data_IF_559160216544
#
_entry.id   IF_559160216544
#
_cell.length_a   1.000
_cell.length_b   1.000
_cell.length_c   1.000
_cell.angle_alpha   90.00
_cell.angle_beta   90.00
_cell.angle_gamma   90.00
#
_symmetry.space_group_name_H-M   'P 1'
#
loop_
_entity.id
_entity.type
_entity.pdbx_description
1 polymer ?
#
# COMPACT_ATOMS: atom_id res chain seq x y z
N UNK A 1 4.77 -2.85 -6.69
CA UNK A 1 3.05 -2.16 -5.27
C UNK A 1 2.29 -3.56 -4.97
N UNK A 2 1.87 -3.44 -4.29
CA UNK A 2 0.89 -3.85 -3.53
C UNK A 2 -0.70 -2.91 -2.48
N UNK A 3 -1.40 -3.80 -2.84
CA UNK A 3 -2.63 -3.18 -2.54
C UNK A 3 -3.52 -4.59 -1.60
N UNK A 4 -3.83 -4.23 -0.47
CA UNK A 4 -4.52 -5.35 0.41
C UNK A 4 -5.97 -4.61 0.17
N UNK A 5 -7.29 -5.53 -0.16
CA UNK A 5 -8.34 -5.66 -0.40
C UNK A 5 -9.07 -6.48 0.71
N UNK A 6 -10.09 -5.85 1.01
CA UNK A 6 -11.04 -6.53 1.71
C UNK A 6 -11.46 -7.71 1.71
N UNK A 7 -11.31 -8.67 2.58
CA UNK A 7 -11.23 -10.11 2.91
C UNK A 7 -10.08 -10.85 2.10
N UNK A 8 -9.22 -10.37 2.99
CA UNK A 8 -7.09 -11.21 3.05
C UNK A 8 -7.02 -11.39 1.32
N UNK A 9 -7.69 -10.29 0.04
CA UNK A 9 -7.29 -10.67 -0.91
C UNK A 9 -5.78 -9.61 -1.23
N UNK A 10 -5.01 -9.95 -1.57
CA UNK A 10 -3.82 -9.00 -2.34
C UNK A 10 -3.63 -8.81 -3.21
N UNK A 11 -3.69 -7.13 -4.08
CA UNK A 11 -3.52 -7.13 -5.46
C UNK A 11 -1.97 -6.60 -5.33
N UNK A 12 -0.96 -7.16 -6.49
CA UNK A 12 0.36 -6.83 -6.80
C UNK A 12 0.37 -6.55 -7.96
N UNK A 13 1.49 -6.02 -8.68
CA UNK A 13 1.84 -5.79 -9.85
C UNK A 13 2.99 -5.37 -10.09
N UNK A 14 4.20 -5.94 -10.73
CA UNK A 14 5.41 -5.26 -10.97
C UNK A 14 5.25 -3.64 -11.83
N UNK A 15 5.20 -3.19 -11.53
CA UNK A 15 5.14 -1.76 -11.81
C UNK A 15 6.68 -1.34 -12.42
N UNK A 16 7.67 -1.31 -13.77
CA UNK A 16 8.63 -0.48 -14.03
C UNK A 16 9.08 0.92 -13.75
N UNK A 17 8.28 1.32 -14.16
CA UNK A 17 7.96 3.17 -13.39
C UNK A 17 7.29 3.51 -12.25
N UNK A 18 8.34 3.73 -11.16
CA UNK A 18 7.83 4.00 -9.77
C UNK A 18 7.73 5.66 -9.56
N UNK A 19 6.85 6.32 -10.71
CA UNK A 19 6.58 7.50 -10.76
C UNK A 19 4.88 7.61 -9.75
N UNK A 20 4.89 8.81 -9.11
CA UNK A 20 3.96 9.45 -8.18
C UNK A 20 2.82 9.20 -9.38
N UNK A 21 2.55 9.90 -10.46
CA UNK A 21 2.03 9.47 -11.26
C UNK A 21 0.96 8.34 -11.96
N UNK A 22 2.20 7.21 -12.48
CA UNK A 22 1.62 5.90 -11.99
C UNK A 22 1.04 5.32 -11.17
N UNK A 23 1.78 5.59 -9.87
CA UNK A 23 1.32 4.84 -8.32
C UNK A 23 0.19 5.09 -8.05
N UNK A 24 -0.23 6.58 -8.37
CA UNK A 24 -1.76 7.05 -8.07
C UNK A 24 -2.42 6.71 -8.74
N UNK A 25 -2.56 6.68 -10.65
CA UNK A 25 -2.95 6.13 -11.11
C UNK A 25 -3.41 4.72 -10.78
N UNK A 26 -2.98 3.89 -10.72
CA UNK A 26 -3.45 2.58 -10.11
C UNK A 26 -3.97 2.63 -8.92
N UNK A 27 -3.88 3.43 -7.89
CA UNK A 27 -4.76 3.36 -6.25
C UNK A 27 -5.70 3.88 -6.92
N UNK A 28 -6.15 4.88 -7.81
CA UNK A 28 -7.27 5.72 -8.05
C UNK A 28 -7.77 4.79 -8.62
N UNK A 29 -7.32 3.79 -9.70
CA UNK A 29 -8.38 2.72 -10.57
C UNK A 29 -8.52 1.21 -9.70
N UNK A 30 -7.65 1.23 -8.94
CA UNK A 30 -8.24 -0.23 -8.57
C UNK A 30 -8.69 -0.33 -6.68
N UNK A 31 -8.93 0.77 -5.54
CA UNK A 31 -9.26 1.45 -4.86
C UNK A 31 -10.47 1.97 -4.64
N UNK A 32 -11.46 1.64 -4.44
CA UNK A 32 -12.86 2.50 -4.16
C UNK A 32 -12.34 3.76 -3.45
N UNK A 33 -13.46 4.56 -3.48
CA UNK A 33 -13.76 5.91 -3.01
C UNK A 33 -13.84 5.87 -1.39
N UNK A 34 -14.45 4.78 -1.44
CA UNK A 34 -14.93 4.47 0.13
C UNK A 34 -14.02 3.34 1.10
N UNK A 35 -13.07 2.97 0.06
CA UNK A 35 -11.37 2.20 0.61
C UNK A 35 -10.89 3.57 1.89
N UNK A 36 -10.34 2.85 3.06
CA UNK A 36 -9.16 3.38 4.05
C UNK A 36 -7.90 3.08 3.77
N UNK A 37 -7.03 4.06 2.99
CA UNK A 37 -5.81 4.14 2.51
C UNK A 37 -4.44 3.86 3.55
N UNK A 38 -4.12 2.95 3.55
CA UNK A 38 -2.89 3.24 4.42
C UNK A 38 -1.32 3.11 3.30
N UNK A 39 -0.59 4.03 3.46
CA UNK A 39 0.76 4.78 2.59
C UNK A 39 1.94 4.57 3.69
N UNK A 40 2.91 4.35 2.84
CA UNK A 40 4.00 5.09 4.05
C UNK A 40 4.61 6.10 3.64
N UNK A 41 5.85 6.49 4.27
CA UNK A 41 6.21 8.30 3.91
C UNK A 41 6.89 8.51 2.49
N UNK A 42 7.07 7.67 1.96
CA UNK A 42 7.20 7.93 0.11
C UNK A 42 6.59 8.69 -0.03
N UNK A 43 7.88 9.83 -0.66
CA UNK A 43 7.22 11.04 -1.94
C UNK A 43 6.17 11.05 -3.15
N UNK A 44 6.01 9.79 -3.50
CA UNK A 44 5.45 9.48 -4.54
C UNK A 44 3.85 9.21 -4.22
N UNK A 45 3.78 8.75 -2.91
CA UNK A 45 2.29 8.94 -2.17
C UNK A 45 2.01 10.45 -2.00
N UNK A 46 2.48 11.41 -2.20
CA UNK A 46 2.60 12.54 -1.69
C UNK A 46 1.23 13.19 -3.02
N UNK A 47 0.13 13.41 -2.63
CA UNK A 47 -1.61 14.02 -3.64
C UNK A 47 -2.38 12.88 -3.35
N UNK A 48 -2.27 11.78 -2.63
CA UNK A 48 -3.50 10.48 -2.14
C UNK A 48 -4.74 11.07 -1.17
N UNK A 49 -4.12 12.31 -0.81
CA UNK A 49 -5.01 12.95 0.22
C UNK A 49 -6.17 13.64 -0.32
N UNK A 50 -5.72 14.48 -1.53
CA UNK A 50 -6.46 15.32 -2.78
C UNK A 50 -7.51 13.77 -3.32
N UNK A 51 -7.17 12.72 -3.31
CA UNK A 51 -8.22 11.93 -3.81
C UNK A 51 -9.85 11.43 -3.08
N UNK A 52 -9.90 12.30 -2.29
CA UNK A 52 -11.60 12.21 -1.56
C UNK A 52 -11.64 10.64 -1.07
N UNK A 53 -10.75 9.94 -0.64
CA UNK A 53 -10.41 8.38 0.03
C UNK A 53 -11.12 9.36 1.80
N UNK A 54 -11.77 8.15 2.17
CA UNK A 54 -12.58 8.41 3.64
C UNK A 54 -11.97 9.09 4.70
N UNK A 55 -10.82 8.08 4.71
CA UNK A 55 -9.63 7.88 5.52
C UNK A 55 -7.72 7.45 4.65
N UNK A 56 -7.51 8.58 4.80
CA UNK A 56 -5.91 7.84 4.80
C UNK A 56 -4.79 8.16 5.93
N UNK A 57 -4.20 6.95 6.31
CA UNK A 57 -3.13 6.98 7.02
C UNK A 57 -1.67 7.09 6.62
N UNK A 58 -0.87 7.89 7.58
CA UNK A 58 0.41 7.82 6.95
C UNK A 58 1.25 7.11 7.37
N UNK A 59 2.18 5.59 7.35
CA UNK A 59 2.89 5.24 8.39
C UNK A 59 4.35 6.16 7.97
N UNK A 60 4.34 6.14 10.02
CA UNK A 60 6.53 6.77 9.42
C UNK A 60 6.79 5.75 10.12
N UNK A 61 7.69 4.67 9.05
CA UNK A 61 8.50 3.56 9.16
C UNK A 61 9.69 3.95 10.43
N UNK A 62 10.08 4.99 10.31
CA UNK A 62 11.28 6.13 10.79
C UNK A 62 11.07 6.31 12.31
N UNK A 63 10.25 5.62 13.01
CA UNK A 63 9.50 6.06 14.48
C UNK A 63 9.46 4.44 15.23
N UNK A 64 9.73 3.30 14.36
CA UNK A 64 9.33 2.14 15.30
C UNK A 64 8.24 2.26 15.02
N UNK A 65 7.02 2.80 14.75
CA UNK A 65 5.75 3.27 14.41
C UNK A 65 5.27 2.16 13.12
N UNK A 66 5.27 0.74 13.85
CA UNK A 66 5.39 -0.70 13.23
C UNK A 66 3.27 -0.49 12.21
N UNK A 67 2.74 0.25 13.94
CA UNK A 67 1.34 0.24 13.66
C UNK A 67 0.45 1.00 14.74
N UNK A 68 -0.18 2.01 13.99
CA UNK A 68 -1.62 2.66 14.71
C UNK A 68 -2.63 1.87 14.49
N UNK A 69 -2.77 0.84 15.61
CA UNK A 69 -4.14 -0.08 15.53
C UNK A 69 -4.36 -0.76 14.01
N UNK A 70 -3.70 -1.37 13.08
CA UNK A 70 -3.72 -1.96 11.84
C UNK A 70 -3.59 -3.26 11.54
N UNK A 71 -4.65 -4.02 11.83
CA UNK A 71 -4.00 -5.67 11.58
C UNK A 71 -4.04 -5.61 9.90
N UNK A 72 -4.34 -5.01 9.09
CA UNK A 72 -4.32 -4.52 7.80
C UNK A 72 -2.59 -4.30 7.24
N UNK A 73 -1.86 -3.67 7.82
CA UNK A 73 -0.55 -3.19 7.60
C UNK A 73 0.39 -4.48 7.77
N UNK A 74 -0.02 -5.10 8.60
CA UNK A 74 0.38 -6.30 8.99
C UNK A 74 0.56 -7.77 8.30
N UNK A 75 -0.73 -7.47 7.66
CA UNK A 75 -1.50 -8.36 6.48
C UNK A 75 -0.45 -8.43 4.95
N UNK A 76 -0.27 -6.73 4.67
CA UNK A 76 0.39 -6.60 3.40
C UNK A 76 1.53 -6.48 3.60
N UNK A 77 2.20 -5.98 4.86
CA UNK A 77 3.91 -6.60 5.21
C UNK A 77 4.38 -8.55 5.52
N UNK A 78 3.62 -8.96 6.21
CA UNK A 78 3.10 -10.65 6.14
C UNK A 78 3.38 -11.30 4.29
N UNK A 79 2.73 -10.89 3.52
CA UNK A 79 2.25 -10.75 1.86
C UNK A 79 3.89 -10.73 1.33
N UNK A 80 4.58 -9.19 1.88
CA UNK A 80 5.87 -9.49 1.05
C UNK A 80 7.02 -9.73 1.12
N UNK A 81 7.01 -10.68 2.93
CA UNK A 81 8.22 -11.15 3.27
C UNK A 81 7.45 -12.53 2.82
N UNK A 82 6.63 -13.07 2.86
CA UNK A 82 6.14 -14.79 2.09
C UNK A 82 7.01 -14.50 0.57
N UNK A 83 6.43 -13.64 0.15
CA UNK A 83 6.58 -13.19 -1.45
C UNK A 83 8.55 -13.37 -1.42
N UNK A 84 8.80 -11.98 -1.12
CA UNK A 84 10.11 -12.59 -1.17
C UNK A 84 11.12 -13.66 -1.05
N UNK A 85 10.40 -14.73 0.06
CA UNK A 85 11.46 -15.90 0.03
C UNK A 85 11.15 -16.67 -0.91
N UNK A 86 9.75 -16.46 -2.14
CA UNK A 86 9.50 -17.51 -2.60
C UNK A 86 9.79 -16.84 -4.07
N UNK A 87 10.59 -15.68 -4.29
CA UNK A 87 11.13 -15.07 -5.48
C UNK A 87 12.56 -15.32 -5.28
N UNK A 88 13.02 -15.72 -4.13
CA UNK A 88 14.63 -15.97 -4.10
C UNK A 88 14.81 -17.24 -4.01
N UNK A 89 13.23 -18.24 -4.05
CA UNK A 89 13.95 -19.58 -4.81
C UNK A 89 13.40 -19.77 -6.44
N UNK A 90 13.35 -18.76 -7.19
CA UNK A 90 12.94 -18.96 -8.35
C UNK A 90 14.55 -18.71 -9.02
#
# INVERSE_FOLDING_TARGET
>A
MGLLKRGDKVYTEIVSDCSAARLQSIIRGKASIDSVIHSDGWKGYNGIVDFGYKKHFRVHHGKNEFARDNAHINGIESFWGYAKIRFSKI
#
